data_IF_025108651295
#
_entry.id   IF_025108651295
#
_cell.length_a   1.000
_cell.length_b   1.000
_cell.length_c   1.000
_cell.angle_alpha   90.00
_cell.angle_beta   90.00
_cell.angle_gamma   90.00
#
_symmetry.space_group_name_H-M   'P 1'
#
loop_
_entity.id
_entity.type
_entity.pdbx_description
1 polymer ?
#
# COMPACT_ATOMS: atom_id res chain seq x y z
N UNK A 1 13.11 40.51 -39.82
CA UNK A 1 12.73 39.13 -39.28
C UNK A 1 12.75 39.12 -37.81
N UNK A 2 11.81 38.84 -36.80
CA UNK A 2 11.81 39.07 -35.63
C UNK A 2 11.85 38.20 -34.61
N UNK A 3 12.68 37.20 -34.57
CA UNK A 3 12.78 35.73 -33.63
C UNK A 3 12.42 35.82 -32.32
N UNK A 4 11.27 35.06 -32.43
CA UNK A 4 10.14 35.15 -30.65
C UNK A 4 11.38 34.34 -29.74
N UNK A 5 12.08 35.15 -29.00
CA UNK A 5 12.56 34.28 -27.90
C UNK A 5 11.60 32.89 -27.31
N UNK A 6 12.48 31.62 -27.06
CA UNK A 6 11.69 30.52 -26.87
C UNK A 6 10.85 30.71 -25.28
N UNK A 7 9.67 30.40 -25.43
CA UNK A 7 8.81 30.37 -23.71
C UNK A 7 9.90 29.41 -23.02
N UNK A 8 9.98 29.65 -22.00
CA UNK A 8 11.11 28.74 -20.67
C UNK A 8 9.57 28.33 -20.06
N UNK A 9 9.27 27.05 -20.16
CA UNK A 9 8.36 26.48 -19.75
C UNK A 9 8.58 25.74 -18.00
N UNK A 10 8.33 26.51 -17.16
CA UNK A 10 8.64 26.11 -15.69
C UNK A 10 7.96 24.65 -15.17
N UNK A 11 8.84 23.73 -14.92
CA UNK A 11 8.19 22.97 -14.95
C UNK A 11 8.25 22.47 -12.77
N UNK A 12 6.76 22.67 -12.30
CA UNK A 12 6.67 22.31 -11.00
C UNK A 12 7.55 21.77 -10.20
N UNK A 13 8.54 22.04 -9.47
CA UNK A 13 9.03 20.84 -8.46
C UNK A 13 8.38 20.13 -7.55
N UNK A 14 8.56 18.87 -8.06
CA UNK A 14 7.73 17.55 -7.15
C UNK A 14 7.94 17.79 -5.69
N UNK A 15 6.92 17.38 -4.82
CA UNK A 15 6.95 17.38 -3.36
C UNK A 15 7.70 16.37 -2.96
N UNK A 16 8.73 16.32 -1.95
CA UNK A 16 9.55 14.90 -1.85
C UNK A 16 8.52 14.06 -1.10
N UNK A 17 8.72 12.53 -1.52
CA UNK A 17 8.03 11.33 -1.42
C UNK A 17 7.47 11.15 0.09
N UNK A 18 8.55 11.04 1.05
CA UNK A 18 8.24 10.77 2.47
C UNK A 18 7.81 12.42 3.35
N UNK A 19 7.37 13.47 2.47
CA UNK A 19 6.95 14.94 3.19
C UNK A 19 5.52 14.66 3.50
N UNK A 20 4.98 14.02 2.60
CA UNK A 20 3.22 13.65 2.80
C UNK A 20 3.10 13.54 4.77
N UNK A 21 1.80 14.02 5.27
CA UNK A 21 1.23 13.46 6.56
C UNK A 21 1.21 12.28 6.52
N UNK A 22 1.40 11.39 7.07
CA UNK A 22 1.15 9.98 7.13
C UNK A 22 -0.32 9.84 7.59
N UNK A 23 -0.93 8.83 6.98
CA UNK A 23 -2.62 8.47 7.02
C UNK A 23 -2.81 8.57 8.46
N UNK A 24 -4.20 8.67 8.96
CA UNK A 24 -4.53 8.63 10.31
C UNK A 24 -4.44 7.37 11.28
N UNK A 25 -4.78 6.23 10.42
CA UNK A 25 -4.79 4.86 10.79
C UNK A 25 -3.83 4.07 11.38
N UNK A 26 -2.46 5.18 11.15
CA UNK A 26 -0.99 5.03 11.80
C UNK A 26 -1.05 4.50 13.75
N UNK A 27 -2.29 5.28 14.09
CA UNK A 27 -2.36 4.83 15.15
C UNK A 27 -2.78 3.35 15.85
N UNK A 28 -3.41 2.82 14.99
CA UNK A 28 -3.56 1.12 15.23
C UNK A 28 -2.42 0.51 15.31
N UNK A 29 -1.12 0.95 14.75
CA UNK A 29 0.24 0.44 14.40
C UNK A 29 0.43 -0.24 13.99
N UNK A 30 1.59 -1.25 13.55
CA UNK A 30 1.49 -2.30 12.55
C UNK A 30 1.13 -3.69 12.90
N UNK A 31 0.71 -4.40 11.93
CA UNK A 31 -0.16 -5.99 11.95
C UNK A 31 1.32 -7.01 11.74
N UNK A 32 1.60 -7.79 12.77
CA UNK A 32 2.30 -8.64 12.63
C UNK A 32 2.46 -9.25 11.56
N UNK A 33 0.84 -9.32 10.57
CA UNK A 33 0.77 -10.03 9.11
C UNK A 33 -0.28 -9.26 8.85
N UNK A 34 -0.60 -8.87 7.43
CA UNK A 34 -1.68 -8.58 6.81
C UNK A 34 -3.16 -9.32 6.75
N UNK A 35 -4.43 -8.78 7.56
CA UNK A 35 -5.47 -9.38 7.29
C UNK A 35 -6.00 -9.98 6.20
N UNK A 36 -6.36 -10.90 6.40
CA UNK A 36 -6.96 -11.79 5.13
C UNK A 36 -8.41 -12.21 5.20
N UNK A 37 -8.98 -12.57 6.56
CA UNK A 37 -10.43 -12.31 6.94
C UNK A 37 -10.78 -11.35 7.64
N UNK A 38 -12.22 -10.97 8.01
CA UNK A 38 -13.03 -10.14 8.93
C UNK A 38 -12.82 -10.90 10.55
N UNK A 39 -12.09 -11.32 10.67
CA UNK A 39 -11.43 -12.17 12.17
C UNK A 39 -10.25 -11.65 12.39
N UNK A 40 -9.89 -12.29 11.54
CA UNK A 40 -8.14 -11.06 11.48
C UNK A 40 -7.86 -9.51 11.88
N UNK A 41 -9.04 -8.74 10.86
CA UNK A 41 -9.14 -7.47 11.13
C UNK A 41 -9.77 -7.27 12.66
N UNK A 42 -10.86 -8.05 13.18
CA UNK A 42 -11.48 -7.72 14.52
C UNK A 42 -9.99 -7.85 15.68
N UNK A 43 -9.19 -9.13 15.42
CA UNK A 43 -7.80 -8.92 16.33
C UNK A 43 -7.18 -7.98 16.36
N UNK A 44 -7.44 -7.42 15.06
CA UNK A 44 -6.32 -6.22 14.81
C UNK A 44 -6.95 -4.63 15.33
N UNK A 45 -8.48 -5.34 16.13
CA UNK A 45 -9.18 -3.99 15.91
C UNK A 45 -9.59 -2.75 14.95
N UNK A 46 -8.95 -3.21 13.40
CA UNK A 46 -9.81 -2.29 12.51
C UNK A 46 -11.13 -2.78 12.29
N UNK A 47 -11.97 -1.77 11.79
CA UNK A 47 -13.31 -2.18 11.55
C UNK A 47 -13.49 -2.27 9.67
N UNK A 48 -12.10 -1.96 8.80
CA UNK A 48 -12.38 -2.11 7.61
C UNK A 48 -10.55 -1.78 7.30
N UNK A 49 -9.90 -2.24 6.18
CA UNK A 49 -8.88 -1.77 4.99
C UNK A 49 -9.31 -0.32 4.42
N UNK A 50 -8.10 0.05 4.30
CA UNK A 50 -7.93 1.22 4.10
C UNK A 50 -7.49 0.45 2.75
N UNK A 51 -6.79 -0.20 2.18
CA UNK A 51 -6.30 -0.68 0.94
C UNK A 51 -6.50 -2.36 0.97
N UNK A 52 -6.89 -3.26 0.17
CA UNK A 52 -6.47 -4.29 -0.36
C UNK A 52 -5.81 -4.43 -1.33
N UNK A 53 -4.66 -5.30 -1.07
CA UNK A 53 -3.86 -6.10 -2.00
C UNK A 53 -4.21 -7.20 -2.94
N UNK A 54 -4.92 -7.31 -3.84
CA UNK A 54 -5.33 -8.68 -4.12
C UNK A 54 -3.80 -9.08 -5.16
N UNK A 55 -3.32 -10.30 -4.96
CA UNK A 55 -2.41 -11.14 -5.66
C UNK A 55 -2.46 -12.80 -6.13
N UNK A 56 -2.30 -12.91 -7.00
CA UNK A 56 -2.32 -14.45 -7.47
C UNK A 56 -0.94 -15.39 -6.84
N UNK A 57 -0.37 -14.78 -6.39
CA UNK A 57 0.94 -15.06 -5.67
C UNK A 57 0.53 -16.03 -4.36
N UNK A 58 1.35 -16.74 -3.91
CA UNK A 58 1.62 -17.07 -2.55
C UNK A 58 1.87 -15.79 -1.52
N UNK A 59 1.06 -15.14 -0.49
CA UNK A 59 1.72 -14.36 0.57
C UNK A 59 2.50 -14.97 1.66
N UNK A 60 3.86 -14.47 1.12
CA UNK A 60 4.99 -14.42 1.83
C UNK A 60 5.07 -13.16 2.39
N UNK A 61 5.50 -12.98 3.53
CA UNK A 61 6.12 -11.49 4.12
C UNK A 61 7.28 -11.12 4.03
N UNK A 62 7.61 -10.95 2.45
CA UNK A 62 9.64 -11.06 2.73
C UNK A 62 10.01 -10.10 1.39
N UNK A 63 10.98 -9.32 2.02
CA UNK A 63 10.97 -7.96 1.11
C UNK A 63 11.67 -8.52 -0.51
N UNK A 64 11.80 -9.92 -0.58
CA UNK A 64 11.86 -9.98 -2.42
C UNK A 64 10.55 -10.34 -3.38
N UNK A 65 9.31 -10.36 -2.16
CA UNK A 65 8.01 -10.56 -2.71
C UNK A 65 7.43 -8.72 -3.11
N UNK A 66 6.83 -8.47 -4.13
CA UNK A 66 6.99 -7.26 -4.43
C UNK A 66 5.57 -6.29 -3.61
N UNK A 67 4.49 -7.66 -3.61
CA UNK A 67 3.66 -7.20 -2.76
C UNK A 67 3.55 -7.46 -1.70
N UNK A 68 4.36 -7.43 -0.84
CA UNK A 68 4.81 -7.50 0.71
C UNK A 68 5.54 -6.47 0.77
N UNK A 69 6.70 -5.72 -0.09
CA UNK A 69 6.99 -4.55 0.17
C UNK A 69 6.35 -3.53 -0.22
N UNK A 70 4.91 -3.08 -1.08
CA UNK A 70 4.14 -2.65 -1.16
C UNK A 70 3.20 -2.14 0.00
N UNK A 71 2.80 -3.28 0.25
CA UNK A 71 1.93 -3.49 1.69
C UNK A 71 2.52 -2.60 3.00
N UNK A 72 3.95 -3.13 2.90
CA UNK A 72 4.86 -2.61 4.16
C UNK A 72 5.06 -1.20 3.73
N UNK A 73 5.16 -0.87 2.76
CA UNK A 73 5.28 0.65 2.49
C UNK A 73 3.86 1.54 2.50
N UNK A 74 3.11 0.65 2.23
CA UNK A 74 1.88 1.69 2.83
C UNK A 74 1.29 1.97 4.22
N UNK A 75 1.65 1.14 5.04
CA UNK A 75 1.77 0.74 6.41
C UNK A 75 2.55 1.58 6.71
N UNK A 76 3.41 1.75 6.63
CA UNK A 76 4.13 2.81 6.86
C UNK A 76 3.72 4.68 6.67
N UNK A 77 3.08 4.23 5.73
CA UNK A 77 2.63 5.71 5.79
C UNK A 77 0.80 5.55 6.37
N UNK A 78 1.12 4.95 6.99
CA UNK A 78 -0.21 4.75 8.06
C UNK A 78 -1.20 4.41 8.00
N UNK A 79 -1.91 3.40 6.32
CA UNK A 79 -2.57 2.64 5.94
C UNK A 79 -2.88 1.73 6.66
N UNK A 80 -4.42 1.20 6.71
CA UNK A 80 -4.22 -0.33 7.24
C UNK A 80 -4.53 -1.42 6.05
N UNK A 81 -3.60 -2.10 5.66
CA UNK A 81 -3.99 -3.08 4.28
C UNK A 81 -4.28 -4.27 4.81
N UNK A 82 -5.06 -4.87 4.01
CA UNK A 82 -5.42 -6.70 4.06
C UNK A 82 -4.69 -6.81 2.81
N UNK A 83 -4.79 -8.14 2.15
CA UNK A 83 -4.29 -8.54 1.77
C UNK A 83 -4.86 -9.80 1.18
N UNK A 84 -5.21 -10.61 0.36
CA UNK A 84 -5.90 -11.59 -0.95
C UNK A 84 -5.23 -12.26 -1.41
N UNK A 85 -4.43 -13.46 -1.36
CA UNK A 85 -3.88 -14.23 -2.12
C UNK A 85 -4.56 -15.49 -2.97
N UNK A 86 -3.16 -16.03 -3.84
CA UNK A 86 -4.20 -16.70 -4.60
C UNK A 86 -4.63 -17.69 -3.26
N UNK A 87 -6.03 -18.22 -4.23
CA UNK A 87 -6.19 -19.42 -2.99
C UNK A 87 -5.70 -20.55 -2.99
N UNK A 88 -6.53 -21.57 -2.06
CA UNK A 88 -5.86 -23.18 -1.89
C UNK A 88 -5.75 -23.73 -3.56
N UNK A 89 -4.76 -24.45 -4.27
CA UNK A 89 -5.03 -24.78 -5.13
C UNK A 89 -5.33 -26.09 -5.80
N UNK A 90 -5.62 -26.22 -3.96
CA UNK A 90 -6.07 -27.99 -3.73
C UNK A 90 -7.72 -28.20 -3.91
N UNK A 91 -8.49 -26.86 -4.05
CA UNK A 91 -9.44 -26.57 -4.10
C UNK A 91 -10.28 -25.38 -4.67
N UNK A 92 -10.77 -26.47 -5.82
CA UNK A 92 -11.11 -25.33 -6.94
C UNK A 92 -13.29 -25.02 -6.85
N UNK A 93 -12.97 -25.43 -5.69
CA UNK A 93 -15.01 -25.74 -5.96
C UNK A 93 -15.47 -24.33 -5.29
#
# INVERSE_FOLDING_TARGET
MSSAAPSTVTVPTAKPLFSYRKYWAQRFGVAPFFPMSREEMDMLGWDSCDVILVTGDAYIDHPSFGMALIARLLEAQGFRVGMISQPDWRDAS
#
